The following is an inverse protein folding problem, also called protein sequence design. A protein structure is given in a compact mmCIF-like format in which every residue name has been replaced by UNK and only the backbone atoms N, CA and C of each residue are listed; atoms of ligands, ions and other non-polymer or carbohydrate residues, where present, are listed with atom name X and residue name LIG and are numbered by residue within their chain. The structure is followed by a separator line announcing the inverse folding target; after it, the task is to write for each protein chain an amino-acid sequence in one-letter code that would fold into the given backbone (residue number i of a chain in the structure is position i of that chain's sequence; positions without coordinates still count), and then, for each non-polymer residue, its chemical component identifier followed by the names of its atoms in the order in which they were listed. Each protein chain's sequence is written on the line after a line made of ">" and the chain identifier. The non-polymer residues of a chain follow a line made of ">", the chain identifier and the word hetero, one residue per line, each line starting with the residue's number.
data_IF_000381556792
#
_entry.id   IF_000381556792
#
_cell.length_a   1.000
_cell.length_b   1.000
_cell.length_c   1.000
_cell.angle_alpha   90.00
_cell.angle_beta   90.00
_cell.angle_gamma   90.00
#
_symmetry.space_group_name_H-M   'P 1'
#
loop_
_entity.id
_entity.type
_entity.pdbx_description
1 polymer ?
#
# COMPACT_ATOMS: atom_id res chain seq x y z
N UNK A 1 -13.85 -21.52 -3.62
CA UNK A 1 -12.96 -22.56 -2.84
C UNK A 1 -12.30 -23.71 -4.28
N UNK A 2 -12.85 -24.37 -4.95
CA UNK A 2 -12.36 -24.91 -6.10
C UNK A 2 -11.35 -24.80 -6.97
N UNK A 3 -11.71 -23.39 -7.62
CA UNK A 3 -11.07 -22.26 -8.28
C UNK A 3 -9.92 -21.98 -8.09
N UNK A 4 -10.40 -21.21 -6.32
CA UNK A 4 -8.47 -20.74 -6.05
C UNK A 4 -8.03 -22.65 -5.51
N UNK A 5 -8.30 -23.01 -5.00
CA UNK A 5 -7.49 -24.17 -5.04
C UNK A 5 -6.91 -24.93 -5.93
N UNK A 6 -7.58 -24.71 -7.34
CA UNK A 6 -6.85 -25.20 -8.71
C UNK A 6 -5.52 -24.09 -9.01
N UNK A 7 -5.90 -22.84 -8.78
CA UNK A 7 -4.53 -21.85 -8.85
C UNK A 7 -3.48 -22.45 -8.01
N UNK A 8 -3.63 -22.83 -6.30
CA UNK A 8 -2.93 -22.52 -5.53
C UNK A 8 -1.85 -24.01 -5.93
N UNK A 9 -2.77 -25.43 -6.55
CA UNK A 9 -2.39 -26.58 -6.47
C UNK A 9 -1.54 -26.65 -7.93
N UNK A 10 -1.46 -25.70 -8.66
CA UNK A 10 -0.86 -25.46 -9.56
C UNK A 10 0.54 -25.11 -9.65
N UNK A 11 1.57 -25.40 -10.14
CA UNK A 11 3.12 -25.05 -9.53
C UNK A 11 3.19 -24.14 -10.22
N UNK A 12 2.35 -23.43 -11.58
CA UNK A 12 2.72 -22.69 -11.80
C UNK A 12 2.98 -20.81 -11.83
N UNK A 13 2.49 -20.67 -10.87
CA UNK A 13 2.52 -19.35 -10.13
C UNK A 13 2.47 -19.35 -8.82
N UNK A 14 3.63 -18.76 -8.21
CA UNK A 14 4.39 -18.57 -6.64
C UNK A 14 4.40 -17.45 -6.73
N UNK A 15 4.82 -17.13 -5.43
CA UNK A 15 4.95 -16.22 -4.28
C UNK A 15 6.43 -15.48 -4.75
N UNK A 16 6.66 -14.62 -5.21
CA UNK A 16 8.26 -13.86 -5.38
C UNK A 16 8.76 -13.99 -3.80
N UNK A 17 9.77 -14.40 -3.51
CA UNK A 17 10.33 -13.68 -2.37
C UNK A 17 10.36 -12.55 -1.85
N UNK A 18 10.99 -12.37 -2.71
CA UNK A 18 11.32 -10.59 -2.79
C UNK A 18 9.92 -9.58 -2.94
N UNK A 19 9.48 -8.83 -2.44
CA UNK A 19 8.05 -7.70 -2.73
C UNK A 19 8.70 -6.85 -3.31
N UNK A 20 10.19 -6.39 -3.33
CA UNK A 20 10.86 -5.23 -4.25
C UNK A 20 10.69 -6.02 -5.28
N UNK A 21 11.40 -7.10 -5.28
CA UNK A 21 11.61 -7.77 -6.68
C UNK A 21 10.49 -7.51 -7.52
N UNK A 22 9.48 -8.32 -7.30
CA UNK A 22 8.09 -7.89 -8.31
C UNK A 22 8.17 -6.46 -8.69
N UNK A 23 8.01 -5.51 -7.77
CA UNK A 23 7.85 -4.41 -8.15
C UNK A 23 8.96 -4.30 -9.37
N UNK A 24 9.95 -4.04 -9.16
CA UNK A 24 11.17 -3.71 -9.76
C UNK A 24 11.30 -4.41 -11.25
N UNK A 25 10.41 -5.50 -11.13
CA UNK A 25 10.53 -6.35 -12.54
C UNK A 25 9.47 -5.70 -13.30
N UNK A 26 8.52 -5.37 -13.03
CA UNK A 26 7.34 -4.24 -13.69
C UNK A 26 8.08 -2.91 -14.07
N UNK A 27 8.79 -2.62 -13.26
CA UNK A 27 9.32 -1.02 -13.64
C UNK A 27 10.68 -1.62 -15.05
N UNK A 28 11.04 -2.47 -14.84
CA UNK A 28 11.79 -2.78 -15.99
C UNK A 28 11.40 -3.22 -17.22
N UNK A 29 9.60 -2.96 -17.04
CA UNK A 29 8.77 -3.79 -18.39
C UNK A 29 8.97 -5.20 -18.11
N UNK A 30 9.70 -6.12 -17.47
CA UNK A 30 10.07 -7.92 -17.65
C UNK A 30 9.35 -7.97 -16.93
N UNK A 31 8.97 -9.41 -17.41
CA UNK A 31 8.02 -10.21 -16.87
C UNK A 31 8.95 -11.42 -16.02
N UNK A 32 8.08 -11.52 -14.67
CA UNK A 32 8.81 -12.65 -13.80
C UNK A 32 8.73 -13.87 -14.39
N UNK A 33 9.55 -14.31 -14.97
CA UNK A 33 9.57 -15.81 -15.32
C UNK A 33 9.98 -16.78 -14.58
N UNK A 34 10.29 -16.59 -13.46
CA UNK A 34 10.96 -17.46 -12.00
C UNK A 34 9.42 -17.74 -11.35
N UNK A 35 8.93 -16.87 -10.89
CA UNK A 35 7.97 -16.99 -9.27
C UNK A 35 6.62 -16.62 -10.42
N UNK A 36 6.39 -16.28 -11.10
CA UNK A 36 5.05 -15.74 -12.01
C UNK A 36 3.79 -15.30 -11.49
N UNK A 37 4.58 -14.40 -10.19
CA UNK A 37 3.39 -14.00 -8.92
C UNK A 37 2.09 -13.34 -9.59
N UNK A 38 2.43 -12.89 -11.39
CA UNK A 38 1.17 -12.42 -11.47
C UNK A 38 0.81 -13.28 -12.48
N UNK A 39 -0.90 -12.76 -12.15
CA UNK A 39 -1.88 -14.00 -13.26
C UNK A 39 -1.92 -13.27 -14.39
N UNK A 40 -2.80 -12.24 -14.21
CA UNK A 40 -3.45 -11.31 -15.10
C UNK A 40 -2.61 -9.67 -15.29
N UNK A 41 -1.85 -9.58 -15.96
CA UNK A 41 -1.68 -8.15 -16.44
C UNK A 41 -2.48 -7.42 -17.54
N UNK A 42 -2.78 -5.97 -17.68
CA UNK A 42 -3.31 -5.48 -18.63
C UNK A 42 -2.21 -5.12 -19.99
N UNK A 43 -1.86 -5.61 -20.99
CA UNK A 43 -0.54 -5.03 -21.69
C UNK A 43 -0.15 -3.71 -21.75
N UNK A 44 0.06 -2.51 -21.39
CA UNK A 44 0.26 -1.22 -22.34
C UNK A 44 0.95 -1.20 -23.66
N UNK A 45 1.63 -1.87 -23.01
CA UNK A 45 2.99 -1.88 -24.39
C UNK A 45 4.17 -0.79 -24.48
N UNK A 46 4.86 -0.75 -24.88
CA UNK A 46 5.51 0.55 -24.97
C UNK A 46 5.03 1.63 -25.14
N UNK A 47 6.04 2.55 -24.27
CA UNK A 47 5.27 4.02 -24.88
C UNK A 47 3.99 4.18 -24.46
N UNK A 48 2.85 3.43 -24.38
CA UNK A 48 1.55 3.27 -24.16
C UNK A 48 1.19 3.77 -22.44
N UNK A 49 0.18 3.68 -21.60
CA UNK A 49 -0.26 3.86 -20.51
C UNK A 49 0.73 4.86 -19.26
N UNK A 50 -0.12 5.63 -19.10
CA UNK A 50 0.37 6.80 -17.69
C UNK A 50 0.34 6.31 -16.24
N UNK A 51 0.44 4.78 -16.36
CA UNK A 51 0.14 4.28 -14.85
C UNK A 51 1.03 4.61 -14.15
N UNK A 52 2.34 4.40 -14.33
CA UNK A 52 3.57 4.97 -13.39
C UNK A 52 3.57 6.19 -13.52
N UNK A 53 3.36 7.00 -14.20
CA UNK A 53 3.61 8.39 -14.23
C UNK A 53 2.59 8.91 -13.12
N UNK A 54 1.23 8.32 -13.28
CA UNK A 54 0.32 9.09 -12.44
C UNK A 54 0.12 8.62 -11.23
N UNK A 55 0.66 7.10 -10.86
CA UNK A 55 0.61 6.94 -9.43
C UNK A 55 1.50 6.29 -8.47
N UNK A 56 3.17 6.68 -9.23
CA UNK A 56 4.44 6.13 -8.67
C UNK A 56 4.66 7.36 -7.84
N UNK A 57 6.26 6.99 -7.35
CA UNK A 57 7.04 8.10 -6.67
C UNK A 57 6.94 9.67 -7.82
N UNK A 58 7.09 10.96 -6.66
CA UNK A 58 6.92 12.09 -7.47
C UNK A 58 8.10 12.47 -8.06
N UNK A 59 8.34 12.80 -8.92
CA UNK A 59 9.34 13.85 -9.34
C UNK A 59 9.25 15.08 -10.31
N UNK A 60 9.84 16.10 -10.21
CA UNK A 60 9.60 17.54 -10.44
C UNK A 60 10.62 17.35 -11.28
N UNK A 61 10.26 17.34 -12.43
CA UNK A 61 11.25 17.81 -14.01
C UNK A 61 12.65 16.86 -13.40
N UNK A 62 13.54 16.18 -13.70
CA UNK A 62 14.99 16.16 -13.23
C UNK A 62 15.78 16.26 -14.27
N UNK A 63 17.37 16.10 -13.85
CA UNK A 63 17.99 15.66 -15.25
C UNK A 63 18.64 14.48 -15.46
N UNK A 64 18.27 13.63 -14.29
CA UNK A 64 18.65 11.87 -14.34
C UNK A 64 17.23 11.57 -14.64
N UNK A 65 15.43 11.78 -14.23
CA UNK A 65 15.22 10.67 -14.88
C UNK A 65 13.88 11.83 -15.46
N UNK A 66 14.08 12.70 -15.91
CA UNK A 66 13.47 13.31 -17.25
C UNK A 66 12.27 14.05 -16.58
N UNK A 67 10.89 13.69 -17.35
CA UNK A 67 9.55 14.45 -17.04
C UNK A 67 8.85 14.06 -15.55
N UNK A 68 8.21 14.73 -14.87
CA UNK A 68 7.11 14.85 -13.92
C UNK A 68 6.87 13.47 -13.95
N UNK A 69 6.50 13.16 -12.49
CA UNK A 69 5.77 12.02 -12.34
C UNK A 69 4.69 12.62 -10.97
N UNK A 70 3.21 12.65 -11.46
CA UNK A 70 2.60 13.46 -10.85
C UNK A 70 1.96 12.67 -9.46
N UNK A 71 2.37 11.61 -9.11
CA UNK A 71 1.72 11.02 -7.74
C UNK A 71 0.52 11.01 -7.44
N UNK A 72 -0.18 11.20 -7.99
CA UNK A 72 -1.68 11.61 -7.95
C UNK A 72 -2.73 10.76 -6.10
N UNK A 73 -2.21 9.23 -6.45
CA UNK A 73 -3.05 7.99 -5.56
C UNK A 73 -1.90 8.77 -4.30
N UNK A 74 -2.33 8.96 -3.31
CA UNK A 74 -1.77 8.77 -1.84
C UNK A 74 -2.30 7.54 -1.13
N UNK A 75 -0.72 7.58 0.29
CA UNK A 75 -0.58 6.79 1.18
C UNK A 75 -1.20 7.52 1.97
N UNK A 76 -1.39 6.85 3.02
CA UNK A 76 -1.82 7.68 4.55
C UNK A 76 -0.44 7.16 5.66
N UNK A 77 -0.16 8.37 6.72
CA UNK A 77 0.31 8.25 7.60
C UNK A 77 -0.26 7.43 8.49
N UNK A 78 -1.15 6.84 8.33
CA UNK A 78 -2.09 5.68 9.85
C UNK A 78 -1.10 4.43 8.51
N UNK A 79 -1.46 4.26 7.31
CA UNK A 79 -1.05 3.36 6.50
C UNK A 79 0.58 3.10 6.60
N UNK A 80 0.97 3.79 6.56
CA UNK A 80 2.65 3.56 6.99
C UNK A 80 3.09 3.30 8.51
N UNK A 81 2.77 4.05 9.26
CA UNK A 81 2.67 2.93 10.76
C UNK A 81 2.26 2.23 11.04
N UNK A 82 1.09 1.65 10.52
CA UNK A 82 0.39 0.47 10.57
C UNK A 82 1.03 -1.10 10.32
N UNK A 83 2.41 -1.08 9.20
CA UNK A 83 3.17 -1.42 9.31
C UNK A 83 4.13 -2.56 10.34
N UNK A 84 4.32 -3.43 10.57
CA UNK A 84 5.04 -4.11 11.57
C UNK A 84 6.48 -3.49 11.25
N UNK A 85 7.31 -2.95 12.37
CA UNK A 85 8.94 -3.26 12.48
C UNK A 85 9.78 -3.86 11.37
N UNK A 86 9.93 -3.95 10.66
CA UNK A 86 11.13 -5.09 9.64
C UNK A 86 10.22 -5.44 8.52
N UNK A 87 9.23 -5.16 8.26
CA UNK A 87 7.92 -5.52 7.15
C UNK A 87 8.86 -4.40 5.95
N UNK A 88 8.97 -5.57 4.96
CA UNK A 88 9.94 -4.86 3.78
C UNK A 88 8.96 -4.07 3.03
N UNK A 89 7.67 -3.93 2.93
CA UNK A 89 7.21 -3.55 2.17
C UNK A 89 6.41 -2.38 2.63
N UNK A 90 6.45 -1.72 3.27
CA UNK A 90 6.34 0.14 3.67
C UNK A 90 6.69 0.81 3.05
N UNK A 91 8.17 0.49 3.15
CA UNK A 91 9.57 1.55 2.49
C UNK A 91 9.04 1.36 0.99
N UNK A 92 8.71 -0.14 0.38
CA UNK A 92 8.29 0.24 -1.02
C UNK A 92 7.43 0.65 -1.16
N UNK A 93 5.94 0.11 -0.48
CA UNK A 93 5.01 0.83 -0.66
C UNK A 93 4.84 2.39 -0.50
N UNK A 94 5.16 3.14 0.55
CA UNK A 94 5.25 4.21 0.62
C UNK A 94 6.08 5.18 1.03
N UNK A 95 6.37 6.07 0.02
CA UNK A 95 7.65 7.18 -0.33
C UNK A 95 6.78 8.60 0.47
N UNK A 96 7.24 8.89 1.67
CA UNK A 96 6.89 9.75 2.43
C UNK A 96 8.13 11.00 2.18
N UNK A 97 8.51 11.07 0.67
CA UNK A 97 9.73 11.94 -0.03
C UNK A 97 8.98 12.49 -1.54
N UNK A 98 9.94 13.14 -1.96
CA UNK A 98 9.72 13.18 -3.47
C UNK A 98 11.05 13.48 -4.25
N UNK A 99 11.40 13.67 -5.52
CA UNK A 99 12.45 13.92 -5.90
C UNK A 99 12.40 15.27 -6.99
N UNK A 100 13.56 15.96 -6.20
CA UNK A 100 13.92 17.25 -6.77
C UNK A 100 14.93 17.56 -7.54
N UNK A 101 14.66 18.32 -8.30
CA UNK A 101 16.27 18.80 -9.02
C UNK A 101 16.90 19.88 -8.27
N UNK A 102 18.10 19.62 -8.24
CA UNK A 102 19.12 20.70 -7.17
C UNK A 102 20.32 20.30 -7.94
N UNK A 103 21.74 21.11 -7.49
CA UNK A 103 22.53 21.60 -8.21
C UNK A 103 23.47 20.18 -8.87
N UNK A 104 23.35 19.00 -8.25
CA UNK A 104 23.86 18.05 -8.50
C UNK A 104 23.15 17.36 -9.24
N UNK A 105 21.88 17.27 -9.55
CA UNK A 105 20.80 16.32 -10.29
C UNK A 105 19.45 16.08 -9.29
N UNK A 106 19.12 14.99 -9.11
CA UNK A 106 17.87 14.66 -8.66
C UNK A 106 17.96 14.32 -7.16
N UNK A 107 17.55 14.78 -6.20
CA UNK A 107 18.09 14.46 -4.72
C UNK A 107 16.49 13.85 -3.99
N UNK A 108 16.57 13.06 -3.51
CA UNK A 108 15.45 13.11 -2.58
C UNK A 108 14.87 13.89 -1.41
N UNK A 109 14.14 13.98 -0.97
CA UNK A 109 13.80 15.44 -0.09
C UNK A 109 12.26 14.99 0.72
N UNK A 110 12.72 14.99 1.88
CA UNK A 110 12.06 14.14 2.84
C UNK A 110 10.30 15.56 2.62
N UNK A 111 8.97 14.94 2.92
CA UNK A 111 8.27 15.73 2.86
C UNK A 111 7.94 16.43 4.76
N UNK A 112 7.12 17.36 4.43
CA UNK A 112 7.17 17.97 5.63
C UNK A 112 5.85 17.50 6.42
N UNK A 113 4.90 18.42 7.19
CA UNK A 113 3.58 18.08 7.81
C UNK A 113 2.72 17.85 6.73
N UNK A 114 2.94 16.59 5.81
CA UNK A 114 2.06 15.94 4.65
C UNK A 114 1.16 14.50 5.47
N UNK A 115 0.60 14.25 6.17
CA UNK A 115 0.18 12.73 6.45
C UNK A 115 -1.05 12.47 5.49
N UNK A 116 -1.56 12.88 4.65
CA UNK A 116 -2.10 12.02 3.72
C UNK A 116 -1.71 12.21 2.53
N UNK A 117 -0.70 12.25 1.82
CA UNK A 117 0.03 12.68 0.81
C UNK A 117 1.38 11.94 0.36
N UNK A 118 1.72 10.67 1.27
CA UNK A 118 2.62 9.78 0.76
C UNK A 118 2.36 9.36 -0.62
N UNK A 119 3.96 9.52 -1.46
CA UNK A 119 3.82 9.10 -2.78
C UNK A 119 3.82 7.42 -2.96
N UNK A 120 3.03 6.77 -3.77
CA UNK A 120 3.85 5.01 -3.99
C UNK A 120 4.57 4.99 -4.43
N UNK A 121 5.45 4.39 -3.57
CA UNK A 121 7.09 3.24 -4.39
C UNK A 121 6.66 2.65 -5.05
N UNK A 122 5.67 1.88 -5.29
CA UNK A 122 5.69 0.80 -6.73
C UNK A 122 6.16 0.96 -7.44
N UNK A 123 5.75 2.12 -8.06
CA UNK A 123 5.91 2.48 -9.26
C UNK A 123 7.29 3.85 -9.45
N UNK A 124 8.24 3.58 -9.10
CA UNK A 124 9.64 4.41 -8.72
C UNK A 124 10.61 4.96 -9.80
N UNK A 125 10.40 6.25 -10.30
CA UNK A 125 11.02 6.40 -11.78
C UNK A 125 12.69 6.13 -11.67
N UNK A 126 13.28 5.65 -10.07
CA UNK A 126 14.58 5.53 -10.05
C UNK A 126 14.77 3.75 -10.37
N UNK A 127 14.11 3.50 -10.85
CA UNK A 127 13.78 1.43 -10.68
C UNK A 127 13.03 1.74 -12.40
N UNK A 128 13.09 2.36 -13.14
CA UNK A 128 12.73 2.01 -14.27
C UNK A 128 13.82 1.98 -15.44
N UNK A 129 13.48 1.23 -16.42
CA UNK A 129 14.60 0.83 -17.37
C UNK A 129 15.31 2.40 -17.98
N UNK A 130 16.32 2.21 -18.92
CA UNK A 130 17.21 3.16 -19.50
C UNK A 130 16.14 3.73 -20.65
N UNK A 131 15.16 2.73 -21.11
CA UNK A 131 14.08 3.19 -22.46
C UNK A 131 13.17 3.91 -22.44
N UNK A 132 12.61 3.32 -20.93
CA UNK A 132 11.59 4.70 -20.11
C UNK A 132 12.00 5.76 -19.24
N UNK A 133 13.48 6.03 -19.30
CA UNK A 133 14.23 6.84 -18.55
C UNK A 133 14.51 8.05 -20.01
N UNK A 134 14.86 7.31 -20.96
CA UNK A 134 15.05 8.05 -22.19
C UNK A 134 13.92 8.86 -22.35
N UNK A 135 12.87 8.23 -22.77
CA UNK A 135 11.47 8.83 -22.86
C UNK A 135 11.35 9.96 -22.19
N UNK A 136 10.84 9.46 -21.01
CA UNK A 136 11.18 10.78 -20.07
C UNK A 136 11.67 11.98 -20.12
N UNK A 137 12.99 11.91 -20.27
CA UNK A 137 14.26 12.95 -20.77
C UNK A 137 13.46 13.05 -21.90
N UNK A 138 13.54 12.92 -23.24
CA UNK A 138 13.00 13.22 -24.38
C UNK A 138 11.36 13.93 -24.04
N UNK A 139 10.29 13.41 -23.29
CA UNK A 139 9.55 13.96 -23.46
C UNK A 139 9.94 15.61 -22.77
N UNK A 140 10.30 15.66 -21.29
CA UNK A 140 10.56 16.49 -20.48
C UNK A 140 11.75 17.87 -21.76
N UNK A 141 12.26 17.56 -22.49
CA UNK A 141 12.83 18.14 -23.65
C UNK A 141 12.14 18.83 -24.47
N UNK A 142 11.22 18.10 -24.47
CA UNK A 142 10.15 18.66 -25.94
C UNK A 142 9.27 19.47 -24.88
N UNK A 143 9.32 19.72 -23.79
CA UNK A 143 8.66 20.27 -22.88
C UNK A 143 7.13 20.10 -22.67
N UNK A 144 6.81 18.89 -22.54
CA UNK A 144 5.68 17.64 -22.41
C UNK A 144 6.06 17.63 -20.82
N UNK A 145 4.63 17.54 -20.25
CA UNK A 145 4.55 17.82 -18.74
C UNK A 145 3.86 16.50 -18.25
N UNK A 146 3.58 15.35 -19.56
CA UNK A 146 3.30 13.95 -19.43
C UNK A 146 4.33 13.00 -20.33
N UNK A 147 4.32 11.88 -19.71
CA UNK A 147 4.70 11.02 -20.59
C UNK A 147 4.46 9.59 -20.08
N UNK A 148 4.60 8.29 -20.79
CA UNK A 148 3.99 7.15 -20.64
C UNK A 148 4.83 6.09 -20.42
N UNK A 149 4.62 5.26 -19.80
CA UNK A 149 5.52 4.36 -19.12
C UNK A 149 5.64 2.85 -19.34
N UNK A 150 4.59 2.60 -19.99
CA UNK A 150 4.69 0.93 -20.70
C UNK A 150 4.02 0.47 -19.85
N UNK A 151 4.42 0.70 -18.53
CA UNK A 151 4.26 -0.44 -17.28
C UNK A 151 2.90 -1.01 -17.11
N UNK A 152 2.87 -2.46 -17.59
CA UNK A 152 1.40 -2.90 -17.40
C UNK A 152 1.07 -3.09 -15.89
N UNK A 153 -0.33 -2.80 -16.53
CA UNK A 153 -1.53 -3.34 -14.67
C UNK A 153 -1.96 -4.36 -14.64
N UNK A 154 -0.88 -4.68 -13.49
CA UNK A 154 -1.27 -5.78 -12.33
C UNK A 154 -2.80 -5.81 -12.23
N UNK A 155 -3.53 -6.70 -12.38
CA UNK A 155 -4.96 -6.93 -12.27
C UNK A 155 -5.17 -8.39 -11.27
N UNK A 156 -4.43 -9.38 -11.07
CA UNK A 156 -4.01 -10.29 -10.52
C UNK A 156 -3.12 -11.02 -10.54
N UNK A 157 -2.61 -10.86 -8.89
CA UNK A 157 -1.11 -12.01 -8.33
C UNK A 157 -1.32 -12.67 -7.29
N UNK A 158 -0.33 -13.60 -7.24
CA UNK A 158 -0.84 -14.67 -6.58
C UNK A 158 -0.86 -14.35 -4.97
N UNK A 159 -0.62 -13.51 -4.49
CA UNK A 159 -0.77 -13.11 -2.88
C UNK A 159 -2.21 -13.07 -2.93
N UNK A 160 -3.06 -12.32 -3.67
CA UNK A 160 -4.49 -11.87 -3.92
C UNK A 160 -5.37 -13.18 -3.31
N UNK A 161 -4.53 -14.29 -4.14
CA UNK A 161 -5.44 -15.72 -4.43
C UNK A 161 -5.03 -16.37 -3.12
N UNK A 162 -4.27 -16.37 -2.61
CA UNK A 162 -3.72 -16.73 -1.04
C UNK A 162 -4.31 -16.32 0.12
N UNK A 163 -4.64 -14.98 -0.32
CA UNK A 163 -5.92 -14.30 0.81
C UNK A 163 -7.13 -14.19 0.54
N UNK A 164 -7.86 -14.63 -0.96
CA UNK A 164 -8.86 -14.62 -0.82
C UNK A 164 -9.12 -16.56 -0.82
N UNK A 165 -8.38 -17.16 -0.85
CA UNK A 165 -8.21 -18.78 -0.27
C UNK A 165 -8.50 -18.72 1.11
N UNK A 166 -7.68 -18.03 2.03
CA UNK A 166 -7.24 -17.25 3.76
C UNK A 166 -8.99 -17.07 3.81
N UNK A 167 -9.39 -16.48 3.30
CA UNK A 167 -10.62 -15.62 3.33
C UNK A 167 -11.92 -16.60 3.45
N UNK A 168 -12.08 -17.37 2.31
CA UNK A 168 -13.23 -18.07 1.93
C UNK A 168 -13.02 -19.47 2.66
N UNK A 169 -11.82 -20.18 3.07
CA UNK A 169 -11.79 -21.15 3.99
C UNK A 169 -11.70 -20.96 5.19
N UNK A 170 -11.71 -19.79 5.76
CA UNK A 170 -12.24 -18.73 7.58
C UNK A 170 -13.46 -19.06 7.17
N UNK A 171 -14.56 -18.35 6.38
CA UNK A 171 -15.94 -18.50 6.19
C UNK A 171 -16.37 -19.75 6.16
N UNK A 172 -15.51 -20.96 5.57
CA UNK A 172 -16.62 -22.44 5.04
C UNK A 172 -16.74 -22.83 6.19
N UNK A 173 -14.92 -22.94 6.79
CA UNK A 173 -15.17 -24.12 7.61
C UNK A 173 -15.32 -23.77 8.94
N UNK A 174 -15.38 -22.61 9.07
CA UNK A 174 -15.49 -21.52 10.25
C UNK A 174 -14.35 -21.39 11.33
N UNK A 175 -13.04 -21.55 10.87
CA UNK A 175 -12.38 -21.86 11.67
C UNK A 175 -10.83 -21.32 10.73
N UNK A 176 -9.84 -20.79 11.39
CA UNK A 176 -8.26 -20.60 10.61
C UNK A 176 -7.91 -22.06 10.41
N UNK A 177 -7.98 -23.03 11.17
CA UNK A 177 -7.30 -24.11 11.19
C UNK A 177 -8.37 -25.17 11.07
N UNK A 178 -9.41 -24.79 10.46
CA UNK A 178 -10.36 -26.00 9.63
C UNK A 178 -9.82 -26.26 7.96
N UNK A 179 -10.75 -27.44 7.69
CA UNK A 179 -10.53 -27.63 6.18
C UNK A 179 -12.34 -27.97 5.65
N UNK A 180 -11.97 -27.72 4.60
CA UNK A 180 -13.35 -27.96 3.61
C UNK A 180 -13.37 -28.39 2.37
N UNK A 181 -14.23 -29.31 2.00
CA UNK A 181 -14.20 -29.93 0.68
C UNK A 181 -13.71 -29.64 -0.85
N UNK A 182 -12.52 -29.63 -1.32
CA UNK A 182 -12.15 -29.13 -2.27
C UNK A 182 -11.00 -27.99 -2.06
N UNK A 183 -11.15 -27.73 -0.74
CA UNK A 183 -9.57 -26.72 -0.38
C UNK A 183 -8.30 -27.49 -0.49
N UNK A 184 -7.27 -26.80 -1.11
CA UNK A 184 -5.94 -27.05 -1.38
C UNK A 184 -5.34 -27.94 -0.57
N UNK A 185 -5.86 -28.89 0.12
CA UNK A 185 -4.83 -29.12 1.21
C UNK A 185 -4.10 -28.18 2.08
N UNK A 186 -4.24 -26.85 2.43
CA UNK A 186 -3.68 -26.12 3.43
C UNK A 186 -4.78 -25.30 3.99
N UNK A 187 -4.21 -24.65 5.59
CA UNK A 187 -5.34 -23.96 6.46
C UNK A 187 -5.21 -22.92 5.56
N UNK A 188 -6.96 -21.56 5.99
CA UNK A 188 -6.28 -20.61 6.26
C UNK A 188 -5.46 -19.90 6.50
N UNK A 189 -5.01 -20.14 7.88
CA UNK A 189 -4.05 -19.19 8.54
C UNK A 189 -2.29 -19.56 8.00
N UNK A 190 -2.48 -20.96 7.02
CA UNK A 190 -1.22 -21.41 6.48
C UNK A 190 -1.00 -20.29 5.29
N UNK A 191 -2.14 -20.15 4.66
CA UNK A 191 -2.45 -19.43 3.54
C UNK A 191 -1.94 -17.76 3.58
N UNK A 192 -2.32 -17.33 5.10
CA UNK A 192 -2.21 -15.88 5.53
C UNK A 192 -0.55 -16.07 5.77
N UNK A 193 -0.28 -16.94 6.84
CA UNK A 193 1.24 -16.88 6.77
C UNK A 193 2.26 -16.61 5.87
N UNK A 194 2.03 -17.41 4.36
CA UNK A 194 2.87 -17.31 3.39
C UNK A 194 3.12 -15.66 3.05
N UNK A 195 1.86 -15.33 2.92
CA UNK A 195 1.70 -13.52 2.08
C UNK A 195 2.76 -12.99 3.36
N UNK A 196 2.20 -13.16 5.00
CA UNK A 196 2.46 -12.46 6.06
C UNK A 196 4.29 -12.34 6.12
N UNK A 197 5.21 -13.76 5.97
CA UNK A 197 6.44 -13.71 6.22
C UNK A 197 7.36 -13.87 5.05
N UNK A 198 6.17 -13.27 3.70
CA UNK A 198 7.33 -13.24 2.55
C UNK A 198 7.92 -11.67 3.01
N UNK A 199 7.05 -10.47 3.69
CA UNK A 199 7.26 -9.15 4.29
C UNK A 199 8.59 -9.13 4.78
N UNK A 200 9.18 -10.38 5.51
CA UNK A 200 10.25 -10.15 6.97
C UNK A 200 11.45 -11.07 6.46
N UNK A 201 12.77 -9.93 6.08
CA UNK A 201 14.24 -10.73 6.03
C UNK A 201 14.33 -11.30 7.00
N UNK A 202 14.39 -10.71 7.93
CA UNK A 202 15.26 -10.41 9.06
C UNK A 202 14.91 -11.30 9.99
N UNK A 203 15.57 -12.21 10.63
CA UNK A 203 15.22 -13.77 11.42
C UNK A 203 14.28 -13.32 12.61
N UNK A 204 14.33 -12.33 13.36
CA UNK A 204 13.82 -12.00 14.48
C UNK A 204 12.83 -11.44 14.28
N UNK A 205 12.66 -10.42 13.23
CA UNK A 205 11.01 -9.60 12.90
C UNK A 205 10.43 -10.84 11.80
N UNK A 206 11.09 -11.76 11.69
CA UNK A 206 10.38 -12.90 10.75
C UNK A 206 9.50 -13.90 11.97
N UNK A 207 10.23 -14.36 13.08
CA UNK A 207 10.02 -14.99 14.10
C UNK A 207 8.47 -14.08 14.73
N UNK A 208 8.65 -12.66 14.93
CA UNK A 208 7.84 -11.85 15.71
C UNK A 208 6.32 -12.14 14.93
N UNK A 209 7.04 -11.75 13.50
CA UNK A 209 5.56 -11.88 12.60
C UNK A 209 4.61 -13.26 12.58
N UNK A 210 5.84 -14.59 12.55
CA UNK A 210 4.90 -15.77 12.85
C UNK A 210 4.14 -15.23 14.29
N UNK A 211 4.60 -14.88 15.49
CA UNK A 211 3.76 -15.26 16.48
C UNK A 211 2.88 -13.74 16.31
N UNK A 212 2.67 -13.40 15.57
CA UNK A 212 1.75 -12.36 15.15
C UNK A 212 0.69 -13.26 14.67
N UNK A 213 0.80 -13.89 13.35
CA UNK A 213 0.22 -14.87 12.56
C UNK A 213 -0.79 -15.73 13.97
N UNK A 214 0.26 -16.56 14.39
CA UNK A 214 -0.51 -17.29 15.92
C UNK A 214 -1.53 -16.72 16.68
N UNK A 215 -1.27 -15.59 17.00
CA UNK A 215 -1.91 -14.41 17.70
C UNK A 215 -3.60 -14.46 16.95
N UNK A 216 -3.42 -14.01 16.04
CA UNK A 216 -4.48 -13.18 14.91
C UNK A 216 -5.54 -14.77 14.90
N UNK A 217 -4.88 -15.93 14.64
CA UNK A 217 -5.76 -17.10 13.97
C UNK A 217 -6.49 -17.85 15.64
N UNK A 218 -6.71 -17.05 16.61
CA UNK A 218 -7.48 -17.82 17.68
C UNK A 218 -8.77 -17.93 17.47
N UNK A 219 -9.38 -17.28 16.87
CA UNK A 219 -10.86 -17.49 16.10
C UNK A 219 -11.26 -16.69 14.44
N UNK A 220 -12.48 -17.16 14.32
CA UNK A 220 -12.69 -16.88 12.81
C UNK A 220 -12.76 -15.53 12.69
N UNK A 221 -13.14 -14.31 13.75
CA UNK A 221 -13.71 -13.09 13.41
C UNK A 221 -11.92 -12.48 13.18
N UNK A 222 -11.35 -12.82 14.81
CA UNK A 222 -10.00 -12.39 14.69
C UNK A 222 -8.92 -12.53 13.50
N UNK A 223 -9.09 -13.50 12.99
CA UNK A 223 -8.47 -13.94 11.59
C UNK A 223 -9.04 -13.12 10.07
N UNK A 224 -10.18 -13.16 10.35
CA UNK A 224 -10.47 -12.56 9.36
C UNK A 224 -10.32 -11.01 9.40
N UNK A 225 -10.30 -10.43 10.66
CA UNK A 225 -10.13 -8.93 10.79
C UNK A 225 -8.25 -8.75 10.52
N UNK A 226 -7.30 -9.75 10.26
CA UNK A 226 -6.30 -9.68 9.74
C UNK A 226 -6.28 -10.46 8.39
N UNK A 227 -6.81 -10.88 7.73
CA UNK A 227 -7.00 -10.83 6.32
C UNK A 227 -7.61 -9.81 6.08
N UNK A 228 -8.16 -9.30 6.37
CA UNK A 228 -8.57 -7.43 6.05
C UNK A 228 -7.70 -6.23 6.63
N UNK A 229 -6.49 -6.53 7.28
CA UNK A 229 -5.40 -5.55 7.17
C UNK A 229 -4.41 -6.10 6.38
N UNK A 230 -3.95 -7.66 6.13
CA UNK A 230 -3.05 -7.83 5.21
C UNK A 230 -3.31 -7.46 3.92
N UNK A 231 -4.61 -7.31 3.11
CA UNK A 231 -4.76 -7.24 2.30
C UNK A 231 -4.51 -5.69 2.11
N UNK A 232 -4.85 -4.47 3.26
CA UNK A 232 -4.11 -3.40 2.97
C UNK A 232 -2.62 -3.10 2.58
N UNK A 233 -1.86 -3.61 3.61
CA UNK A 233 -0.45 -3.76 3.65
C UNK A 233 -0.06 -4.51 2.57
N UNK A 234 -0.09 -5.43 1.66
CA UNK A 234 0.05 -6.19 0.59
C UNK A 234 0.05 -5.80 -0.61
N UNK A 235 -1.54 -5.06 -0.67
CA UNK A 235 -2.09 -5.00 -2.22
C UNK A 235 -2.65 -3.48 -1.78
N UNK A 236 -1.87 -2.50 -1.00
CA UNK A 236 -1.64 -0.90 -0.80
C UNK A 236 -1.41 -0.57 -2.24
N UNK A 237 -2.27 0.65 -3.09
CA UNK A 237 -1.35 1.36 -4.48
C UNK A 237 -1.94 0.70 -5.17
N UNK A 238 -2.38 -0.48 -5.28
CA UNK A 238 -2.58 -1.68 -6.95
C UNK A 238 -4.30 -1.44 -6.87
N UNK A 239 -5.49 -0.72 -6.16
CA UNK A 239 -6.64 -0.19 -6.66
C UNK A 239 -7.22 -1.19 -5.88
N UNK A 240 -7.30 -1.90 -5.19
CA UNK A 240 -7.94 -3.52 -4.59
C UNK A 240 -9.27 -2.90 -3.12
N UNK A 241 -8.12 -1.87 -2.52
CA UNK A 241 -8.64 -1.85 -1.03
C UNK A 241 -10.26 -1.39 -0.89
N UNK A 242 -10.35 -0.34 -1.59
CA UNK A 242 -11.86 0.38 -1.81
C UNK A 242 -12.68 -1.03 -2.16
N UNK A 243 -12.62 -1.86 -3.08
CA UNK A 243 -13.62 -2.65 -3.42
C UNK A 243 -13.96 -3.82 -2.45
N UNK A 244 -12.51 -4.32 -1.73
CA UNK A 244 -12.56 -5.25 -0.80
C UNK A 244 -13.58 -4.83 0.49
N UNK A 245 -13.32 -3.75 1.20
CA UNK A 245 -13.74 -3.30 2.30
C UNK A 245 -15.18 -3.11 1.61
N UNK A 246 -15.77 -2.62 0.63
CA UNK A 246 -17.39 -3.05 -0.19
C UNK A 246 -17.99 -3.85 0.11
N UNK A 247 -16.82 -4.99 -0.50
CA UNK A 247 -17.64 -6.28 -0.27
C UNK A 247 -17.86 -7.28 1.20
N UNK A 248 -17.01 -6.36 1.96
CA UNK A 248 -16.83 -7.08 3.34
C UNK A 248 -17.61 -6.03 4.35
N UNK A 249 -18.62 -4.81 3.35
CA UNK A 249 -19.35 -4.25 4.30
C UNK A 249 -18.29 -3.23 5.24
N UNK A 250 -17.10 -3.15 5.04
CA UNK A 250 -16.29 -2.48 6.03
C UNK A 250 -15.87 -0.92 5.50
N UNK A 251 -16.22 -0.81 4.77
CA UNK A 251 -15.84 0.85 3.70
C UNK A 251 -16.19 1.91 4.50
N UNK A 252 -17.25 2.17 4.74
CA UNK A 252 -17.16 3.18 6.33
C UNK A 252 -16.93 3.15 6.98
N UNK A 253 -16.37 2.30 7.89
CA UNK A 253 -15.94 1.86 9.29
C UNK A 253 -14.22 1.86 8.99
N UNK A 254 -13.41 1.45 8.18
CA UNK A 254 -12.12 1.80 8.49
C UNK A 254 -11.80 3.25 7.89
N UNK A 255 -12.36 3.74 6.92
CA UNK A 255 -12.65 5.32 6.91
C UNK A 255 -12.76 5.88 8.65
N UNK A 256 -13.87 5.65 9.14
CA UNK A 256 -13.83 6.14 10.87
C UNK A 256 -12.72 5.60 11.32
N UNK A 257 -12.17 4.51 11.24
CA UNK A 257 -11.07 4.03 12.32
C UNK A 257 -9.53 4.79 11.98
N UNK A 258 -9.43 4.47 9.94
CA UNK A 258 -8.52 5.86 9.51
C UNK A 258 -8.58 7.14 10.51
N UNK A 259 -9.36 7.61 10.76
CA UNK A 259 -9.70 9.03 11.36
C UNK A 259 -9.22 8.82 12.85
N UNK A 260 -9.63 7.94 13.15
CA UNK A 260 -9.77 7.75 14.93
C UNK A 260 -8.24 7.25 14.99
N UNK A 261 -7.84 6.88 14.38
CA UNK A 261 -5.67 6.04 14.49
C UNK A 261 -5.06 7.54 14.28
N UNK A 262 -5.41 8.09 13.20
CA UNK A 262 -4.72 9.61 12.96
C UNK A 262 -4.95 10.31 14.02
N UNK A 263 -6.24 10.54 14.55
CA UNK A 263 -6.29 11.98 15.60
C UNK A 263 -5.13 10.91 17.33
N UNK A 264 -5.62 9.81 17.18
CA UNK A 264 -4.99 9.29 18.51
C UNK A 264 -3.40 9.26 18.19
N UNK A 265 -2.69 8.81 17.33
CA UNK A 265 -1.19 9.52 17.02
C UNK A 265 -0.69 11.05 16.58
N UNK A 266 -1.79 11.49 16.39
CA UNK A 266 -1.56 13.16 16.91
C UNK A 266 -1.58 13.60 18.22
N UNK A 267 -2.70 13.31 19.06
CA UNK A 267 -2.95 13.42 20.24
C UNK A 267 -1.79 12.52 21.31
N UNK A 268 -1.07 11.59 20.89
CA UNK A 268 0.40 11.26 21.47
C UNK A 268 1.53 12.03 21.55
N UNK A 269 1.84 12.87 22.40
CA UNK A 269 2.96 13.53 22.46
C UNK A 269 4.00 12.74 22.76
N UNK A 270 4.24 12.14 23.42
CA UNK A 270 5.23 10.75 23.45
C UNK A 270 5.58 9.98 22.61
N UNK A 271 4.57 8.95 22.12
CA UNK A 271 5.02 7.81 21.75
C UNK A 271 4.02 8.07 19.78
N UNK A 272 3.32 9.57 19.76
CA UNK A 272 2.12 9.57 18.74
C UNK A 272 3.34 10.24 17.64
N UNK A 273 2.60 10.64 16.45
CA UNK A 273 3.63 11.04 15.54
C UNK A 273 4.68 12.50 15.90
N UNK A 274 6.11 12.36 15.80
CA UNK A 274 6.83 13.18 15.42
C UNK A 274 6.58 14.84 15.12
N UNK A 275 7.26 15.81 15.83
CA UNK A 275 7.14 17.38 15.45
C UNK A 275 8.36 17.49 14.26
N UNK A 276 9.37 16.72 14.77
CA UNK A 276 10.67 16.36 13.66
C UNK A 276 10.97 15.14 13.20
N UNK A 277 11.52 15.07 12.05
CA UNK A 277 12.14 13.90 11.81
C UNK A 277 13.59 14.68 11.39
N UNK A 278 14.64 13.40 11.91
CA UNK A 278 16.06 13.71 11.56
C UNK A 278 16.32 12.07 10.90
N UNK A 279 17.65 12.45 9.88
CA UNK A 279 17.92 11.57 9.09
C UNK A 279 19.45 11.85 8.08
N UNK A 280 20.13 10.65 8.39
CA UNK A 280 21.15 11.12 7.59
C UNK A 280 20.65 10.39 6.26
N UNK A 281 21.87 11.03 5.24
CA UNK A 281 22.20 10.50 3.69
C UNK A 281 22.76 9.18 3.67
N UNK A 282 22.59 8.51 2.61
CA UNK A 282 23.56 7.28 2.34
C UNK A 282 24.99 7.40 1.88
N UNK A 283 25.24 8.57 1.94
CA UNK A 283 26.81 8.76 1.01
C UNK A 283 27.47 10.95 1.36
N UNK A 284 28.31 10.85 1.37
CA UNK A 284 28.80 12.33 1.12
C UNK A 284 28.10 13.39 -0.19
N UNK A 285 27.32 12.52 -1.34
CA UNK A 285 26.62 13.21 -2.36
C UNK A 285 25.47 13.75 -1.80
N UNK A 286 24.76 13.45 -0.62
CA UNK A 286 23.11 14.00 -0.08
C UNK A 286 22.46 13.83 -1.24
N UNK A 287 22.48 12.95 -1.86
CA UNK A 287 21.16 12.49 -2.89
C UNK A 287 20.21 11.10 -2.70
N UNK A 288 20.51 10.67 -1.86
CA UNK A 288 19.52 9.52 -1.05
C UNK A 288 19.83 9.45 0.61
N UNK A 289 18.02 9.61 0.99
CA UNK A 289 18.33 9.43 2.16
C UNK A 289 18.57 8.20 2.79
N UNK A 290 19.39 7.84 3.49
CA UNK A 290 19.48 6.66 4.42
C UNK A 290 18.26 5.86 5.41
N UNK A 291 17.09 5.31 4.37
CA UNK A 291 15.77 5.28 5.57
C UNK A 291 16.36 4.07 6.94
N UNK A 292 17.40 3.50 6.83
CA UNK A 292 16.97 3.11 8.34
C UNK A 292 17.26 4.02 9.52
N UNK A 293 18.13 5.17 8.86
CA UNK A 293 18.59 6.48 9.93
C UNK A 293 17.27 7.14 10.27
N UNK A 294 16.45 7.50 9.31
CA UNK A 294 15.00 8.20 9.44
C UNK A 294 14.50 7.62 11.22
N UNK A 295 14.23 8.78 12.02
CA UNK A 295 13.80 8.76 13.25
C UNK A 295 11.87 8.50 13.27
N UNK A 296 11.41 7.50 12.74
CA UNK A 296 10.30 7.31 12.74
C UNK A 296 9.13 7.94 13.55
N UNK A 297 9.45 7.01 14.50
CA UNK A 297 9.17 7.15 15.91
C UNK A 297 9.93 7.99 17.33
N UNK A 298 10.39 9.65 16.57
CA UNK A 298 11.02 10.08 17.53
C UNK A 298 13.12 10.07 17.34
N UNK A 299 14.04 10.83 18.57
CA UNK A 299 15.38 10.26 18.44
C UNK A 299 15.14 8.69 19.34
N UNK A 300 16.21 8.62 18.48
CA UNK A 300 16.47 6.71 19.72
C UNK A 300 17.44 7.40 20.87
N UNK A 301 17.15 6.48 21.96
CA UNK A 301 17.71 6.83 23.15
C UNK A 301 19.69 6.83 23.05
N UNK A 302 19.67 8.17 23.64
CA UNK A 302 21.02 8.07 23.44
C UNK A 302 21.39 9.19 22.45
N UNK A 303 20.90 9.01 21.65
CA UNK A 303 20.85 10.29 20.12
C UNK A 303 20.31 11.44 20.26
N UNK A 304 21.04 12.69 19.95
CA UNK A 304 20.77 13.89 19.58
C UNK A 304 20.65 14.18 18.16
N UNK A 305 19.96 15.66 18.24
CA UNK A 305 20.09 16.08 16.69
C UNK A 305 21.11 15.84 15.76
N UNK A 306 22.27 16.13 16.51
CA UNK A 306 23.57 16.49 16.71
C UNK A 306 24.43 14.87 15.95
N UNK A 307 23.96 13.89 15.92
CA UNK A 307 23.97 12.19 15.16
C UNK A 307 23.15 12.61 13.95
N UNK A 308 22.70 13.77 13.15
CA UNK A 308 21.81 13.45 12.16
C UNK A 308 22.69 14.94 11.41
N UNK A 309 22.25 14.52 9.77
CA UNK A 309 22.66 15.30 8.63
C UNK A 309 21.78 16.29 8.25
N UNK A 310 20.28 15.74 8.88
CA UNK A 310 19.28 17.02 8.03
C UNK A 310 18.09 16.67 9.45
N UNK A 311 17.38 18.01 9.78
CA UNK A 311 15.88 17.65 10.52
C UNK A 311 15.24 18.36 9.31
N UNK A 312 13.85 18.18 9.27
CA UNK A 312 12.60 18.91 9.21
C UNK A 312 11.00 18.30 10.18
N UNK A 313 10.58 19.39 9.48
CA UNK A 313 9.05 19.55 10.18
C UNK A 313 8.60 18.31 9.82
N UNK A 314 7.61 17.17 10.78
CA UNK A 314 6.81 16.48 10.32
C UNK A 314 5.33 16.29 10.95
N UNK A 315 4.65 15.25 10.84
CA UNK A 315 3.10 14.96 11.12
C UNK A 315 2.86 15.73 12.50
N UNK A 316 3.62 15.36 13.60
CA UNK A 316 3.10 16.18 15.13
C UNK A 316 3.48 17.60 15.15
N UNK A 317 4.32 18.27 14.28
CA UNK A 317 4.21 19.08 14.01
C UNK A 317 3.21 20.43 14.43
N UNK A 318 1.83 19.59 13.90
CA UNK A 318 0.87 20.59 14.06
C UNK A 318 0.00 20.69 15.32
N UNK A 319 0.98 20.06 16.46
CA UNK A 319 -0.06 19.97 17.61
C UNK A 319 0.03 21.56 18.00
N UNK A 320 1.44 22.33 17.65
CA UNK A 320 1.58 23.76 18.09
C UNK A 320 1.77 24.45 17.30
N UNK A 321 1.27 24.57 16.03
CA UNK A 321 1.30 25.15 14.90
C UNK A 321 0.01 26.07 15.03
N UNK A 322 0.26 27.18 14.29
CA UNK A 322 -0.84 28.20 14.19
C UNK A 322 -2.22 28.08 13.38
N UNK A 323 -1.81 27.17 12.54
CA UNK A 323 -2.60 26.97 11.99
C UNK A 323 -3.01 25.29 11.36
N UNK A 324 -3.43 24.69 11.86
CA UNK A 324 -3.66 23.32 11.91
C UNK A 324 -4.12 22.57 10.53
N UNK A 325 -3.80 22.94 9.72
CA UNK A 325 -4.72 22.44 8.22
C UNK A 325 -4.83 20.94 8.49
N UNK A 326 -3.76 19.88 8.65
CA UNK A 326 -4.45 18.44 8.18
C UNK A 326 -5.55 18.71 9.17
N UNK A 327 -5.53 18.95 10.76
CA UNK A 327 -6.51 18.99 11.87
C UNK A 327 -7.65 19.32 11.72
N UNK A 328 -7.73 20.30 11.26
CA UNK A 328 -9.07 21.41 10.84
C UNK A 328 -9.34 20.99 9.52
N UNK A 329 -8.79 20.66 8.44
CA UNK A 329 -9.56 21.17 7.04
C UNK A 329 -9.15 19.82 5.89
N UNK A 330 -7.90 18.98 6.48
CA UNK A 330 -7.95 17.77 5.38
C UNK A 330 -8.44 16.64 5.95
N UNK A 331 -8.39 16.19 7.21
CA UNK A 331 -9.18 15.19 7.87
C UNK A 331 -10.80 14.99 7.77
N UNK A 332 -11.12 16.09 7.94
CA UNK A 332 -12.78 16.48 7.51
C UNK A 332 -12.95 16.17 6.24
N UNK A 333 -12.43 16.19 5.72
CA UNK A 333 -12.73 16.43 3.95
C UNK A 333 -12.66 14.98 3.62
N UNK A 334 -11.86 14.28 4.31
CA UNK A 334 -11.57 12.75 3.87
C UNK A 334 -12.95 11.98 3.57
N UNK A 335 -13.48 11.56 2.57
CA UNK A 335 -14.64 10.92 2.45
C UNK A 335 -15.53 11.55 3.32
N UNK A 336 -15.70 12.88 3.44
CA UNK A 336 -17.07 13.47 4.27
C UNK A 336 -18.51 13.13 4.03
N UNK A 337 -18.47 13.13 2.48
CA UNK A 337 -19.85 12.72 1.82
C UNK A 337 -20.68 11.50 2.06
N UNK A 338 -19.75 10.43 2.53
CA UNK A 338 -19.43 9.07 3.84
C UNK A 338 -19.53 8.93 4.80
N UNK A 339 -19.06 9.68 5.72
CA UNK A 339 -18.27 9.48 6.93
C UNK A 339 -18.80 10.78 7.38
N UNK A 340 -18.67 12.06 6.80
CA UNK A 340 -18.84 13.31 7.34
C UNK A 340 -19.83 13.44 8.25
N UNK A 341 -20.55 14.60 9.09
CA UNK A 341 -21.70 14.80 10.31
C UNK A 341 -22.87 15.19 9.38
N UNK A 342 -24.31 14.34 9.43
CA UNK A 342 -25.25 14.63 9.35
C UNK A 342 -25.45 13.63 7.70
N UNK A 343 -24.41 12.70 7.67
CA UNK A 343 -24.78 12.04 5.86
C UNK A 343 -26.21 10.98 5.87
N UNK A 344 -26.92 11.59 5.01
CA UNK A 344 -28.07 11.24 4.69
C UNK A 344 -28.06 10.25 4.23
N UNK A 345 -27.29 10.18 3.41
CA UNK A 345 -27.19 8.27 2.72
C UNK A 345 -26.06 7.22 3.08
N UNK A 346 -26.82 6.54 3.58
CA UNK A 346 -26.53 4.99 3.94
C UNK A 346 -25.36 4.66 2.75
N UNK A 347 -24.34 4.45 3.12
CA UNK A 347 -23.12 3.55 1.76
C UNK A 347 -24.01 3.19 0.72
N UNK A 348 -23.73 3.59 -0.54
CA UNK A 348 -24.58 3.43 -1.95
C UNK A 348 -22.91 2.69 -2.71
N UNK A 349 -22.79 1.70 -2.52
CA UNK A 349 -21.27 1.16 -3.48
C UNK A 349 -21.76 -0.12 -4.13
N UNK A 350 -22.65 -0.31 -4.65
CA UNK A 350 -23.05 -1.67 -4.89
C UNK A 350 -24.40 -1.30 -5.80
N UNK A 351 -24.12 -1.76 -7.35
CA UNK A 351 -25.37 -1.89 -8.09
C UNK A 351 -26.12 -2.60 -7.46
N UNK A 352 -27.81 -2.35 -8.05
CA UNK A 352 -28.48 -3.42 -7.30
C UNK A 352 -28.35 -4.49 -7.86
N UNK A 353 -28.19 -5.89 -7.59
CA UNK A 353 -28.27 -7.54 -7.74
C UNK A 353 -29.12 -7.35 -8.54
N UNK A 354 -28.78 -7.83 -10.31
CA UNK A 354 -29.68 -7.60 -11.71
C UNK A 354 -30.89 -8.99 -10.62
N UNK A 355 -32.09 -8.50 -11.80
CA UNK A 355 -33.45 -9.48 -11.29
C UNK A 355 -33.22 -10.42 -11.52
N UNK A 356 -32.32 -10.97 -12.51
CA UNK A 356 -32.13 -12.56 -13.33
C UNK A 356 -31.62 -13.02 -12.03
N UNK A 357 -30.35 -12.18 -11.43
CA UNK A 357 -29.66 -13.03 -10.39
C UNK A 357 -30.27 -13.16 -8.98
N UNK A 358 -31.09 -12.30 -8.79
CA UNK A 358 -32.39 -12.71 -7.73
C UNK A 358 -33.30 -13.37 -7.67
N UNK A 359 -33.96 -13.58 -8.92
CA UNK A 359 -35.26 -14.91 -9.16
C UNK A 359 -33.90 -16.15 -9.76
N UNK A 360 -32.77 -16.14 -9.81
CA UNK A 360 -31.72 -17.42 -10.26
C UNK A 360 -31.45 -18.19 -8.39
N UNK A 361 -31.66 -17.12 -7.03
CA UNK A 361 -31.28 -16.82 -5.74
C UNK A 361 -32.32 -17.70 -4.82
N UNK A 362 -33.37 -18.11 -5.76
CA UNK A 362 -34.45 -18.58 -4.89
C UNK A 362 -34.96 -18.05 -4.00
N UNK A 363 -34.71 -16.41 -3.65
CA UNK A 363 -35.01 -16.05 -2.54
C UNK A 363 -33.69 -15.77 -1.45
N UNK A 364 -32.95 -16.34 -1.49
CA UNK A 364 -31.50 -15.74 -1.35
C UNK A 364 -30.84 -14.75 -0.81
N UNK A 365 -30.73 -14.20 -1.87
CA UNK A 365 -30.38 -12.84 -2.15
C UNK A 365 -31.80 -12.14 -2.06
N UNK A 366 -31.41 -10.57 -1.81
CA UNK A 366 -32.08 -9.53 -2.00
C UNK A 366 -31.55 -8.19 -2.06
N UNK A 367 -32.61 -7.46 -2.66
CA UNK A 367 -31.54 -5.82 -2.46
C UNK A 367 -32.12 -5.32 -1.64
N UNK A 368 -31.36 -4.51 -0.29
CA UNK A 368 -31.71 -4.32 0.83
C UNK A 368 -32.15 -2.80 0.32
N UNK A 369 -32.18 -2.22 -0.95
CA UNK A 369 -33.00 -0.48 -0.46
C UNK A 369 -33.94 -0.47 -2.09
N UNK A 370 -35.31 -1.09 -1.94
CA UNK A 370 -36.48 -0.92 -2.67
C UNK A 370 -35.82 -0.28 -4.04
N UNK A 371 -35.01 -1.61 -4.58
CA UNK A 371 -35.30 -1.03 -6.19
C UNK A 371 -36.68 -2.39 -7.01
#
# INVERSE_FOLDING_TARGET
>A
MTHLSAVIQDPTHNLNPSFENEWYLLNQLKLDETWRENLFEVPFGEATGELGYTIGVRTNKTTDFGGNSSGKQKMTSTLFWSYQPGDTRRDITCCPWDLRQESNGAVETMMGNKPFELYCGKWDVRKMNSAITDRALRSAAAGYSKWMTGINCVRMRYPQVLLMYAETLNELSGSPVGSYPGDAGMTAKEALRLVHLRAFTDAEAKADADRYIDRVSADKQTFFNAIVDENAWELAGEGFRKYDLIRWNLLAEKILQFKQDYLREMNDETAGYPAKLYFNYTDGTKKRIDFSTVTWHGLPEGKTKEDYDKEVSFWGSERTASRKQQLETNLPSISSGLVGDGVKVKNRYLMPIASTTLSASGGKLQNSYGF
#
